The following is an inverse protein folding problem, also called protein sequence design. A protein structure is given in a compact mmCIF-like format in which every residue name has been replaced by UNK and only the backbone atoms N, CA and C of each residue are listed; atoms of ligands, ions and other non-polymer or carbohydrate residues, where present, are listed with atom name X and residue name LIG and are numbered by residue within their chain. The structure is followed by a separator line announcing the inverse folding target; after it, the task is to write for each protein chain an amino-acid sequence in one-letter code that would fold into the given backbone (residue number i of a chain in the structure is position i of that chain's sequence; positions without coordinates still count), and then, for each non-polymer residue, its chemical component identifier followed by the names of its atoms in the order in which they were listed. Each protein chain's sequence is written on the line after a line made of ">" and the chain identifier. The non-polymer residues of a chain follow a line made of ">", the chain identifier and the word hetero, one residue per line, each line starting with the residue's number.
data_IF_558248349909
#
_entry.id   IF_558248349909
#
_cell.length_a   1.000
_cell.length_b   1.000
_cell.length_c   1.000
_cell.angle_alpha   90.00
_cell.angle_beta   90.00
_cell.angle_gamma   90.00
#
_symmetry.space_group_name_H-M   'P 1'
#
loop_
_entity.id
_entity.type
_entity.pdbx_description
1 polymer ?
#
# COMPACT_ATOMS: atom_id res chain seq x y z
N UNK A 1 4.95 7.49 0.69
CA UNK A 1 5.98 6.81 1.28
C UNK A 1 5.98 6.24 3.02
N UNK A 2 6.85 5.48 3.57
CA UNK A 2 7.37 5.16 4.61
C UNK A 2 7.23 6.01 5.81
N UNK A 3 6.40 5.47 7.03
CA UNK A 3 6.26 6.48 8.06
C UNK A 3 6.07 5.83 9.17
N UNK A 4 7.04 6.24 10.04
CA UNK A 4 6.91 5.15 11.80
C UNK A 4 5.82 6.37 12.58
N UNK A 5 5.37 6.27 12.99
CA UNK A 5 4.36 6.82 14.16
C UNK A 5 3.77 6.85 14.79
N UNK A 6 4.09 6.84 16.63
CA UNK A 6 2.82 6.19 17.68
C UNK A 6 1.62 6.70 17.46
N UNK A 7 0.55 6.15 17.27
CA UNK A 7 -0.79 6.12 17.57
C UNK A 7 -1.27 6.09 18.98
N UNK A 8 -2.53 6.41 19.10
CA UNK A 8 -3.85 5.93 19.76
C UNK A 8 -5.01 5.57 19.17
N UNK A 9 -5.09 4.71 19.40
CA UNK A 9 -6.81 4.33 19.58
C UNK A 9 -7.55 3.33 20.29
N UNK A 10 -8.70 2.84 19.67
CA UNK A 10 -9.88 2.23 20.80
C UNK A 10 -9.63 0.55 20.03
N UNK A 11 -9.44 -0.17 20.53
CA UNK A 11 -9.56 -1.83 20.02
C UNK A 11 -11.14 -2.11 21.15
N UNK A 12 -11.82 -3.31 20.19
CA UNK A 12 -13.17 -3.86 21.10
C UNK A 12 -12.43 -5.08 21.63
N UNK A 13 -12.16 -5.56 22.53
CA UNK A 13 -12.32 -7.05 23.20
C UNK A 13 -13.33 -7.35 23.25
N UNK A 14 -13.83 -8.47 22.63
CA UNK A 14 -14.87 -9.56 22.69
C UNK A 14 -15.05 -10.54 24.37
N UNK A 15 -16.05 -10.17 24.41
CA UNK A 15 -16.74 -11.14 26.07
C UNK A 15 -15.48 -12.24 26.06
N UNK A 16 -15.68 -13.06 25.39
CA UNK A 16 -14.77 -14.52 25.02
C UNK A 16 -13.26 -14.34 25.50
N UNK A 17 -12.98 -13.18 25.51
CA UNK A 17 -11.22 -12.77 26.02
C UNK A 17 -10.97 -12.74 27.50
N UNK A 18 -12.40 -12.95 28.15
CA UNK A 18 -12.48 -12.34 29.83
C UNK A 18 -12.40 -12.93 30.73
N UNK A 19 -11.86 -14.81 30.16
CA UNK A 19 -12.28 -15.76 31.18
C UNK A 19 -11.42 -15.33 32.07
N UNK A 20 -11.61 -15.93 33.44
CA UNK A 20 -10.59 -15.90 34.49
C UNK A 20 -9.60 -16.33 34.44
N UNK A 21 -8.08 -16.04 34.55
CA UNK A 21 -7.07 -16.16 34.79
C UNK A 21 -6.38 -15.90 33.78
N UNK A 22 -6.64 -15.40 32.44
CA UNK A 22 -6.05 -14.61 31.48
C UNK A 22 -5.55 -13.41 31.38
N UNK A 23 -4.46 -12.66 31.32
CA UNK A 23 -4.26 -11.55 31.59
C UNK A 23 -4.51 -10.79 30.33
N UNK A 24 -5.25 -9.37 30.50
CA UNK A 24 -5.70 -8.69 29.34
C UNK A 24 -4.91 -8.40 28.52
N UNK A 25 -2.98 -8.45 29.01
CA UNK A 25 -2.03 -7.77 28.24
C UNK A 25 -1.63 -8.90 27.22
N UNK A 26 -2.04 -10.61 27.57
CA UNK A 26 -1.62 -11.27 26.61
C UNK A 26 -2.34 -11.11 24.92
N UNK A 27 -3.51 -10.53 25.34
CA UNK A 27 -4.45 -10.70 24.13
C UNK A 27 -4.26 -9.16 23.28
N UNK A 28 -3.74 -8.19 24.05
CA UNK A 28 -3.54 -6.46 23.42
C UNK A 28 -2.63 -6.82 21.90
N UNK A 29 -1.89 -7.27 22.07
CA UNK A 29 -0.71 -7.46 20.70
C UNK A 29 -1.55 -7.90 19.73
N UNK A 30 -2.30 -8.88 19.96
CA UNK A 30 -2.87 -9.85 18.51
C UNK A 30 -4.45 -8.69 18.51
N UNK A 31 -4.85 -8.62 19.39
CA UNK A 31 -6.19 -7.82 19.09
C UNK A 31 -6.11 -6.63 18.19
N UNK A 32 -5.09 -5.90 18.92
CA UNK A 32 -4.63 -4.81 18.16
C UNK A 32 -3.82 -4.76 16.51
N UNK A 33 -3.41 -6.20 16.39
CA UNK A 33 -2.45 -6.41 14.78
C UNK A 33 -4.01 -6.28 14.05
N UNK A 34 -5.28 -7.63 14.75
CA UNK A 34 -5.59 -7.97 13.85
C UNK A 34 -7.37 -6.05 13.99
N UNK A 35 -7.25 -5.94 15.06
CA UNK A 35 -7.80 -4.57 14.03
C UNK A 35 -7.46 -3.31 13.62
N UNK A 36 -6.15 -2.80 13.20
CA UNK A 36 -5.66 -1.88 12.51
C UNK A 36 -4.80 -2.73 11.68
N UNK A 37 -3.82 -3.61 11.62
CA UNK A 37 -3.00 -4.10 10.32
C UNK A 37 -3.67 -4.23 9.18
N UNK A 38 -3.42 -4.12 7.84
CA UNK A 38 -3.55 -4.41 6.40
C UNK A 38 -5.02 -3.34 6.31
N UNK A 39 -5.00 -2.03 7.36
CA UNK A 39 -6.45 -1.09 6.98
C UNK A 39 -5.56 0.16 6.86
N UNK A 40 -6.52 0.55 6.18
CA UNK A 40 -6.52 2.54 6.17
C UNK A 40 -6.59 2.75 7.32
N UNK A 41 -6.39 3.84 7.74
CA UNK A 41 -6.31 4.58 8.59
C UNK A 41 -7.63 5.92 8.74
N UNK A 42 -8.12 6.89 9.52
CA UNK A 42 -8.56 8.10 9.47
C UNK A 42 -8.06 9.30 8.97
N UNK A 43 -6.71 9.04 8.02
CA UNK A 43 -6.15 9.65 7.28
C UNK A 43 -5.92 9.05 5.87
N UNK A 44 -6.42 8.20 5.40
CA UNK A 44 -6.37 7.17 4.57
C UNK A 44 -4.42 6.76 4.15
N UNK A 45 -3.77 6.59 5.53
CA UNK A 45 -2.96 5.67 5.66
C UNK A 45 -2.75 4.23 5.65
N UNK A 46 -2.43 3.51 4.96
CA UNK A 46 -2.43 2.26 4.79
C UNK A 46 -1.07 1.64 6.24
N UNK A 47 -1.63 1.03 6.94
CA UNK A 47 -1.44 0.14 8.52
C UNK A 47 -0.36 -0.59 7.87
N UNK A 48 0.67 -1.24 7.43
CA UNK A 48 1.30 -2.16 7.61
C UNK A 48 1.72 -2.96 8.35
N UNK A 49 2.48 -2.31 9.58
CA UNK A 49 2.77 -3.47 10.75
C UNK A 49 2.38 -2.39 12.31
N UNK A 50 2.32 -2.84 13.38
CA UNK A 50 1.45 -2.11 14.63
C UNK A 50 2.45 -3.23 15.69
N UNK A 51 3.36 -2.56 16.54
CA UNK A 51 3.95 -3.13 17.36
C UNK A 51 3.97 -1.90 18.98
N UNK A 52 4.78 -2.35 19.87
CA UNK A 52 4.76 -1.69 21.30
C UNK A 52 3.27 -1.43 21.64
N UNK A 53 2.25 -2.11 21.52
CA UNK A 53 1.02 -2.21 21.94
C UNK A 53 1.08 -1.75 23.53
N UNK A 54 0.23 -0.67 24.14
CA UNK A 54 0.02 -0.27 25.76
C UNK A 54 -1.43 0.10 25.56
N UNK A 55 -1.54 -0.54 27.10
CA UNK A 55 -3.00 0.18 27.38
C UNK A 55 -2.76 1.33 27.73
N UNK A 56 -3.92 2.39 27.53
CA UNK A 56 -4.11 3.49 28.18
C UNK A 56 -5.29 3.65 29.33
N UNK A 57 -5.01 4.03 30.54
CA UNK A 57 -6.55 3.64 31.23
C UNK A 57 -7.20 2.34 31.28
N UNK A 58 -8.42 2.77 31.81
CA UNK A 58 -9.00 1.96 32.19
C UNK A 58 -10.13 1.62 30.66
N UNK A 59 -10.43 0.51 30.58
CA UNK A 59 -11.42 -0.25 29.33
C UNK A 59 -12.84 0.05 29.97
N UNK A 60 -13.90 0.54 28.90
CA UNK A 60 -15.21 1.34 28.90
C UNK A 60 -15.89 -0.09 28.29
N UNK A 61 -16.78 -0.91 29.19
CA UNK A 61 -17.73 -1.72 29.28
C UNK A 61 -19.12 -0.59 28.24
N UNK A 62 -20.04 -0.90 26.95
CA UNK A 62 -20.95 -0.23 26.16
C UNK A 62 -21.66 -1.09 26.79
N UNK A 63 -23.08 -0.54 27.08
CA UNK A 63 -24.47 -1.20 27.70
C UNK A 63 -24.94 -1.42 26.24
N UNK A 64 -25.07 -3.38 26.67
CA UNK A 64 -25.53 -4.29 25.09
C UNK A 64 -24.42 -4.56 24.28
N UNK A 65 -23.14 -4.13 24.40
CA UNK A 65 -22.61 -5.20 23.25
C UNK A 65 -21.39 -6.25 24.18
N UNK A 66 -21.48 -5.97 25.86
CA UNK A 66 -20.89 -6.44 25.84
C UNK A 66 -19.14 -7.12 25.79
N UNK A 67 -19.34 -5.89 25.20
CA UNK A 67 -17.22 -6.10 25.34
C UNK A 67 -16.72 -4.72 25.69
N UNK A 68 -15.43 -4.90 25.95
CA UNK A 68 -14.64 -3.75 27.02
C UNK A 68 -13.98 -2.92 25.49
N UNK A 69 -14.06 -1.54 25.19
CA UNK A 69 -13.13 -0.69 25.00
C UNK A 69 -12.19 -0.26 25.48
N UNK A 70 -11.43 -0.63 25.33
CA UNK A 70 -10.04 -0.57 25.47
C UNK A 70 -9.20 0.43 24.41
N UNK A 71 -8.52 1.97 25.06
CA UNK A 71 -7.58 2.45 24.44
C UNK A 71 -6.07 2.14 24.37
N UNK A 72 -5.11 2.04 23.47
CA UNK A 72 -4.28 1.58 23.45
C UNK A 72 -3.23 2.53 22.48
N UNK A 73 -2.32 2.64 22.97
CA UNK A 73 -0.99 3.06 22.35
C UNK A 73 -0.65 2.52 21.75
N UNK A 74 0.36 2.35 20.14
CA UNK A 74 1.06 1.69 19.30
C UNK A 74 2.34 2.34 18.85
N UNK A 75 2.85 1.90 18.36
CA UNK A 75 3.93 2.34 17.00
C UNK A 75 3.49 1.70 16.11
N UNK A 76 3.47 2.25 15.06
CA UNK A 76 2.87 1.87 13.54
C UNK A 76 4.02 2.11 12.29
N UNK A 77 4.23 1.44 11.14
CA UNK A 77 4.61 1.21 10.30
C UNK A 77 3.48 1.97 8.99
N UNK A 78 3.72 2.97 8.68
CA UNK A 78 2.42 3.73 7.69
C UNK A 78 3.03 3.49 6.10
N UNK A 79 2.30 3.26 5.11
CA UNK A 79 2.34 3.47 3.60
C UNK A 79 1.72 4.77 3.66
N UNK A 80 2.33 5.76 3.47
CA UNK A 80 1.62 7.10 2.56
C UNK A 80 1.43 7.50 1.63
N UNK A 81 0.49 7.44 0.71
CA UNK A 81 0.59 8.12 -0.69
C UNK A 81 -0.17 9.49 -0.60
N UNK A 82 0.97 10.42 -1.50
CA UNK A 82 -0.11 11.93 -1.58
C UNK A 82 -0.05 12.04 -3.07
N UNK A 83 -1.13 13.09 -3.51
CA UNK A 83 -1.19 12.94 -5.18
C UNK A 83 0.12 13.92 -5.40
N UNK A 84 0.10 13.90 -6.50
CA UNK A 84 1.56 14.45 -7.30
C UNK A 84 2.46 14.26 -7.04
N UNK A 85 2.51 12.61 -5.67
CA UNK A 85 4.19 12.27 -5.30
C UNK A 85 4.83 11.50 -6.48
N UNK A 86 5.99 11.37 -6.44
CA UNK A 86 7.02 10.55 -7.67
C UNK A 86 7.45 9.42 -6.62
N UNK A 87 7.04 8.19 -6.93
CA UNK A 87 7.40 6.81 -7.11
C UNK A 87 7.89 6.29 -7.41
N UNK A 88 8.65 4.86 -7.42
CA UNK A 88 9.67 3.97 -7.90
C UNK A 88 8.74 2.91 -7.77
N UNK A 89 8.39 1.86 -8.61
CA UNK A 89 8.12 0.85 -8.36
C UNK A 89 8.03 -0.62 -9.43
N UNK A 90 7.87 -1.48 -9.51
CA UNK A 90 8.28 -2.66 -10.60
C UNK A 90 6.97 -3.28 -11.01
N UNK A 91 6.92 -3.10 -12.35
CA UNK A 91 5.73 -3.50 -13.33
C UNK A 91 5.08 -5.45 -12.90
N UNK A 92 4.14 -5.26 -12.11
CA UNK A 92 3.65 -6.42 -12.04
C UNK A 92 2.83 -7.59 -13.04
N UNK A 93 2.12 -6.38 -13.76
CA UNK A 93 1.18 -7.35 -14.80
C UNK A 93 1.34 -6.46 -16.33
N UNK A 94 0.78 -6.91 -17.40
CA UNK A 94 0.32 -6.34 -18.16
C UNK A 94 -0.51 -6.64 -18.76
N UNK A 95 -1.56 -5.78 -19.16
CA UNK A 95 -2.77 -6.14 -19.83
C UNK A 95 -3.62 -4.96 -20.55
N UNK A 96 -4.56 -5.23 -21.80
CA UNK A 96 -4.74 -4.62 -22.46
C UNK A 96 -4.99 -2.39 -22.42
N UNK A 97 -4.96 -2.07 -21.02
CA UNK A 97 -5.26 -0.92 -20.52
C UNK A 97 -3.86 -0.49 -20.53
N UNK A 98 -2.93 -1.26 -20.01
CA UNK A 98 -1.54 -0.84 -19.30
C UNK A 98 -0.88 -1.38 -18.79
N UNK A 99 -0.04 -1.21 -18.15
CA UNK A 99 0.64 -1.78 -17.00
C UNK A 99 0.34 -1.19 -15.77
N UNK A 100 0.13 -2.74 -14.42
CA UNK A 100 -0.21 -2.79 -13.18
C UNK A 100 1.51 -2.53 -12.40
N UNK A 101 1.82 -1.34 -11.84
CA UNK A 101 3.29 -1.05 -11.44
C UNK A 101 3.09 -1.36 -9.87
N UNK A 102 3.75 -2.21 -9.57
CA UNK A 102 3.91 -2.09 -7.29
C UNK A 102 4.30 -1.24 -6.86
N UNK A 103 3.63 -0.56 -6.43
CA UNK A 103 4.36 0.58 -5.52
C UNK A 103 4.14 0.07 -4.12
N UNK A 104 5.02 -0.06 -3.00
CA UNK A 104 5.32 -1.08 -1.65
C UNK A 104 4.02 -1.89 -1.75
N UNK A 105 3.13 -1.78 -0.50
CA UNK A 105 2.37 -2.57 -0.90
C UNK A 105 0.58 -2.85 -1.70
N UNK A 106 0.98 -1.93 -2.22
CA UNK A 106 -0.40 -1.25 -3.30
C UNK A 106 0.27 -1.48 -4.83
N UNK A 107 -0.63 -1.57 -5.77
CA UNK A 107 -0.68 -1.58 -6.92
C UNK A 107 -1.23 -0.73 -7.73
N UNK A 108 -0.78 -0.03 -8.39
CA UNK A 108 -1.00 0.94 -9.53
C UNK A 108 -1.46 0.98 -10.65
N UNK A 109 -2.21 1.80 -11.83
CA UNK A 109 -2.36 1.41 -13.05
C UNK A 109 -1.47 2.69 -13.75
N UNK A 110 -0.47 1.92 -14.82
CA UNK A 110 0.42 3.09 -15.43
C UNK A 110 -0.75 2.94 -16.74
N UNK A 111 -1.52 3.61 -17.15
CA UNK A 111 -2.54 3.56 -17.88
C UNK A 111 -1.84 3.77 -19.52
N UNK A 112 -2.09 2.87 -20.80
CA UNK A 112 -1.40 3.03 -21.75
C UNK A 112 -1.22 4.26 -22.37
N UNK A 113 -1.70 5.33 -22.14
CA UNK A 113 -1.49 6.89 -22.87
C UNK A 113 -0.92 7.69 -21.50
N UNK A 114 0.10 7.12 -20.66
CA UNK A 114 0.33 7.72 -19.82
C UNK A 114 1.60 7.05 -20.00
N UNK A 115 2.08 5.96 -20.66
CA UNK A 115 3.57 5.43 -20.51
C UNK A 115 4.50 6.14 -21.13
N UNK A 116 4.61 6.78 -22.44
CA UNK A 116 5.21 7.31 -23.21
C UNK A 116 5.01 8.11 -23.87
N UNK A 117 5.61 9.30 -24.41
CA UNK A 117 4.84 10.37 -25.25
C UNK A 117 3.94 10.22 -26.73
N UNK A 118 4.73 8.84 -27.06
CA UNK A 118 4.28 7.96 -28.31
C UNK A 118 3.30 7.09 -28.34
N UNK A 119 2.49 6.71 -29.43
CA UNK A 119 1.34 5.52 -29.51
C UNK A 119 2.84 3.58 -28.93
N UNK A 120 1.76 3.21 -28.10
CA UNK A 120 2.10 2.13 -27.49
C UNK A 120 1.34 1.01 -27.92
N UNK A 121 2.26 -0.61 -28.74
CA UNK A 121 1.82 -1.52 -28.61
C UNK A 121 1.85 -2.22 -27.68
N UNK A 122 -0.04 -2.81 -27.30
CA UNK A 122 0.63 -3.99 -26.29
C UNK A 122 0.36 -5.16 -26.77
N UNK A 123 1.47 -6.05 -25.98
CA UNK A 123 1.64 -7.68 -26.45
C UNK A 123 1.40 -8.25 -25.71
N UNK A 124 -0.33 -8.51 -25.17
CA UNK A 124 -0.23 -9.39 -23.78
C UNK A 124 0.19 -10.97 -23.73
N UNK A 125 0.58 -11.18 -24.59
CA UNK A 125 0.91 -12.47 -24.84
C UNK A 125 2.70 -12.51 -24.64
N UNK A 126 3.48 -11.70 -25.14
CA UNK A 126 4.66 -11.36 -24.40
C UNK A 126 4.87 -10.86 -23.15
N UNK A 127 3.76 -10.31 -22.92
CA UNK A 127 3.48 -9.39 -21.49
C UNK A 127 4.92 -8.08 -21.35
N UNK A 128 4.19 -7.21 -22.46
CA UNK A 128 5.59 -6.49 -23.66
C UNK A 128 4.54 -5.43 -24.07
N UNK A 129 4.78 -4.21 -23.29
CA UNK A 129 4.60 -2.83 -23.71
C UNK A 129 5.49 -2.06 -24.74
N UNK A 130 5.38 -1.90 -26.27
CA UNK A 130 6.56 -1.18 -27.12
C UNK A 130 5.74 -0.14 -27.45
N UNK A 131 6.92 1.17 -27.47
CA UNK A 131 7.26 2.15 -28.35
C UNK A 131 6.84 2.30 -29.51
N UNK A 132 5.92 2.72 -30.49
CA UNK A 132 6.11 2.66 -31.89
C UNK A 132 7.44 3.49 -32.67
N UNK A 133 7.94 4.39 -31.77
CA UNK A 133 8.44 5.21 -32.37
C UNK A 133 10.44 5.00 -31.58
N UNK A 134 10.21 4.87 -30.80
CA UNK A 134 11.58 4.85 -29.92
C UNK A 134 12.02 2.96 -29.61
N UNK A 135 11.04 2.47 -30.00
CA UNK A 135 11.17 1.04 -29.88
C UNK A 135 11.05 0.54 -28.27
N UNK A 136 11.14 1.38 -27.51
CA UNK A 136 10.97 1.27 -26.11
C UNK A 136 10.29 0.45 -25.60
N UNK A 137 10.60 -0.69 -24.60
CA UNK A 137 10.23 -1.72 -24.34
C UNK A 137 9.61 -1.76 -22.45
N UNK A 138 8.41 -1.77 -22.18
CA UNK A 138 8.44 -1.77 -20.63
C UNK A 138 7.48 -3.81 -20.86
N UNK A 139 8.11 -4.25 -20.17
CA UNK A 139 7.70 -6.15 -19.59
C UNK A 139 7.51 -5.96 -18.04
N UNK A 140 6.93 -6.96 -17.91
CA UNK A 140 7.07 -7.63 -16.18
C UNK A 140 8.25 -7.19 -15.54
N UNK A 141 8.78 -7.09 -14.16
CA UNK A 141 9.61 -6.86 -13.91
C UNK A 141 10.59 -5.77 -13.98
N UNK A 142 10.32 -5.03 -14.84
CA UNK A 142 10.65 -3.63 -15.73
C UNK A 142 10.79 -2.92 -14.23
N UNK A 143 11.61 -1.83 -14.14
CA UNK A 143 11.60 -0.46 -12.90
C UNK A 143 11.39 1.07 -13.85
N UNK A 144 10.35 1.36 -13.24
CA UNK A 144 9.63 2.53 -13.79
C UNK A 144 9.47 3.50 -12.52
N UNK A 145 9.78 4.75 -12.61
CA UNK A 145 9.29 6.05 -12.41
C UNK A 145 8.36 6.48 -12.39
N UNK A 146 7.41 6.85 -11.66
CA UNK A 146 6.05 7.30 -12.12
C UNK A 146 5.45 8.78 -10.93
N UNK A 147 4.43 9.32 -11.81
CA UNK A 147 3.81 10.48 -10.73
C UNK A 147 2.71 9.79 -10.36
N UNK A 148 2.11 10.20 -9.79
CA UNK A 148 0.40 9.81 -9.11
C UNK A 148 -0.33 10.87 -9.39
N UNK A 149 -1.00 10.73 -10.30
CA UNK A 149 -2.18 11.58 -10.86
C UNK A 149 -3.33 11.42 -10.15
N UNK A 150 -3.85 10.80 -9.93
CA UNK A 150 -4.82 10.08 -9.38
C UNK A 150 -5.16 9.02 -7.68
N UNK A 151 -5.63 9.22 -7.14
CA UNK A 151 -5.81 8.48 -5.94
C UNK A 151 -6.96 8.44 -5.12
N UNK A 152 -7.96 7.12 -5.20
CA UNK A 152 -8.75 7.12 -4.48
C UNK A 152 -8.54 5.53 -3.51
N UNK A 153 -8.00 5.61 -2.35
CA UNK A 153 -7.93 5.13 -1.34
C UNK A 153 -9.62 4.33 -1.22
N UNK A 154 -9.90 3.01 -0.79
CA UNK A 154 -10.80 2.01 -0.79
C UNK A 154 -10.47 1.61 0.60
N UNK A 155 -11.40 2.28 1.60
CA UNK A 155 -11.30 2.14 3.12
C UNK A 155 -11.62 0.62 3.43
N UNK A 156 -13.00 0.06 2.67
CA UNK A 156 -13.60 -0.92 2.59
C UNK A 156 -12.72 -2.33 2.59
N UNK A 157 -12.01 -2.00 1.55
CA UNK A 157 -10.72 -3.13 0.80
C UNK A 157 -10.27 -2.18 0.28
N UNK A 158 -8.31 -2.26 0.59
CA UNK A 158 -7.10 -1.63 0.08
C UNK A 158 -7.10 -2.43 -1.08
N UNK A 159 -7.46 -3.66 -1.34
CA UNK A 159 -6.97 -4.06 -2.92
C UNK A 159 -7.84 -3.24 -4.02
N UNK A 160 -8.49 -2.59 -3.71
CA UNK A 160 -9.52 -1.91 -4.60
C UNK A 160 -9.21 -0.72 -4.71
N UNK A 161 -8.48 -0.48 -3.94
CA UNK A 161 -8.04 0.95 -3.78
C UNK A 161 -7.05 1.49 -5.56
N UNK A 162 -7.60 2.52 -5.96
CA UNK A 162 -7.38 3.02 -7.19
C UNK A 162 -6.44 4.08 -7.57
N UNK A 163 -4.90 3.74 -7.93
CA UNK A 163 -3.91 4.72 -8.31
C UNK A 163 -3.43 4.48 -9.33
N UNK A 164 -3.48 5.88 -9.94
CA UNK A 164 -3.35 6.77 -11.41
C UNK A 164 -1.61 6.73 -11.28
N UNK A 165 -1.01 6.37 -12.39
CA UNK A 165 0.34 6.82 -12.42
C UNK A 165 0.29 7.29 -13.71
N UNK A 166 1.36 8.23 -14.12
CA UNK A 166 2.16 8.84 -15.27
C UNK A 166 3.43 8.93 -15.50
N UNK A 167 4.23 8.20 -16.42
CA UNK A 167 5.65 8.38 -16.40
C UNK A 167 5.78 9.72 -17.51
N UNK A 168 5.01 10.12 -17.89
CA UNK A 168 5.32 11.22 -19.20
C UNK A 168 5.70 12.15 -18.84
N UNK A 169 6.01 12.52 -17.96
CA UNK A 169 6.83 14.23 -17.17
C UNK A 169 8.44 14.02 -17.97
N UNK A 170 8.91 15.05 -17.49
CA UNK A 170 10.04 15.64 -17.53
C UNK A 170 11.14 14.20 -16.18
N UNK A 171 12.27 13.61 -16.48
CA UNK A 171 12.73 13.64 -15.41
C UNK A 171 11.96 11.87 -14.76
N UNK A 172 10.70 11.26 -15.43
CA UNK A 172 10.36 10.21 -15.49
C UNK A 172 10.59 9.39 -16.72
N UNK A 173 10.84 7.72 -15.92
CA UNK A 173 11.21 7.07 -16.97
C UNK A 173 11.29 6.27 -16.93
N UNK A 174 11.20 4.89 -17.96
CA UNK A 174 11.83 3.83 -17.18
C UNK A 174 13.23 3.09 -16.85
N UNK A 175 13.37 2.79 -15.67
CA UNK A 175 15.08 2.46 -15.03
C UNK A 175 15.42 1.27 -15.54
N UNK A 176 15.86 1.44 -16.43
CA UNK A 176 17.13 0.49 -16.93
C UNK A 176 17.90 0.26 -16.06
N UNK A 177 17.48 -0.98 -15.25
CA UNK A 177 19.02 -1.63 -14.45
C UNK A 177 20.33 -1.96 -15.59
N UNK A 178 21.01 -1.27 -15.39
CA UNK A 178 22.15 -1.13 -16.34
C UNK A 178 22.95 -2.80 -16.16
N UNK A 179 22.92 -3.46 -16.69
CA UNK A 179 23.77 -5.11 -16.16
C UNK A 179 25.17 -4.55 -15.57
N UNK A 180 25.22 -4.84 -13.91
CA UNK A 180 26.23 -4.61 -13.25
C UNK A 180 27.59 -5.00 -14.07
N UNK A 181 28.69 -4.31 -14.68
CA UNK A 181 29.94 -4.77 -15.03
C UNK A 181 30.73 -5.91 -14.14
N UNK A 182 29.76 -6.80 -13.52
CA UNK A 182 30.56 -8.14 -12.69
C UNK A 182 30.41 -9.48 -13.80
N UNK A 183 30.42 -9.53 -14.80
CA UNK A 183 30.93 -11.10 -15.44
C UNK A 183 31.06 -10.68 -16.73
N UNK A 184 32.99 -10.61 -16.93
CA UNK A 184 34.02 -10.82 -17.70
C UNK A 184 35.19 -11.15 -16.70
#
# INVERSE_FOLDING_TARGET
>A
MYKVVTKEDIIRIPAEYMRKGQSLDQHIDRLSMDAFEGKFDSENRFVLVTNNHKTIGRGRIIHGDGAIYQRVQFDAVLFCMDDQEVVEGAVSEVNEFGAFVRIGPMEALLHKSQIMDEPVDINIGANKITGRQTGRELSIGSFVRARIVSLSPDTSDPRRSKIGLTSKQDGLCLLYTSPSPRDS
#
